data_IF_056442299262
#
_entry.id   IF_056442299262
#
_cell.length_a   1.000
_cell.length_b   1.000
_cell.length_c   1.000
_cell.angle_alpha   90.00
_cell.angle_beta   90.00
_cell.angle_gamma   90.00
#
_symmetry.space_group_name_H-M   'P 1'
#
loop_
_entity.id
_entity.type
_entity.pdbx_description
1 polymer ?
#
# COMPACT_ATOMS: atom_id res chain seq x y z
N UNK A 1 -33.94 24.92 37.00
CA UNK A 1 -33.27 23.68 36.69
C UNK A 1 -33.50 23.35 34.57
N UNK A 2 -32.12 24.41 34.59
CA UNK A 2 -32.98 24.03 32.70
C UNK A 2 -32.30 23.00 31.99
N UNK A 3 -33.03 22.27 31.60
CA UNK A 3 -32.87 20.70 31.02
C UNK A 3 -32.24 21.39 29.55
N UNK A 4 -31.39 21.60 29.25
CA UNK A 4 -31.03 22.08 28.14
C UNK A 4 -30.97 20.31 27.53
N UNK A 5 -31.79 20.20 26.51
CA UNK A 5 -31.19 19.20 25.55
C UNK A 5 -29.68 18.90 25.00
N UNK A 6 -29.21 18.24 25.59
CA UNK A 6 -28.13 17.50 25.16
C UNK A 6 -28.32 17.18 24.01
N UNK A 7 -28.61 17.95 22.95
CA UNK A 7 -28.49 17.76 21.11
C UNK A 7 -27.04 16.30 21.76
N UNK A 8 -27.69 14.87 21.43
CA UNK A 8 -26.67 13.85 20.87
C UNK A 8 -26.11 14.50 19.45
N UNK A 9 -24.98 14.43 19.84
CA UNK A 9 -23.90 14.66 18.48
C UNK A 9 -24.19 12.79 17.85
N UNK A 10 -24.44 13.53 16.52
CA UNK A 10 -24.11 12.07 16.26
C UNK A 10 -22.97 10.93 15.68
N UNK A 11 -23.05 9.89 16.10
CA UNK A 11 -21.54 8.92 16.63
C UNK A 11 -21.56 7.97 15.33
N UNK A 12 -20.15 7.99 14.43
CA UNK A 12 -20.07 6.94 13.66
C UNK A 12 -19.58 6.39 14.11
N UNK A 13 -19.81 4.97 13.74
CA UNK A 13 -18.74 3.34 13.89
C UNK A 13 -17.80 3.40 12.93
N UNK A 14 -16.81 2.93 12.83
CA UNK A 14 -16.09 2.40 11.59
C UNK A 14 -15.27 1.25 11.98
N UNK A 15 -15.48 0.33 11.32
CA UNK A 15 -14.40 -0.88 11.56
C UNK A 15 -14.19 -1.45 10.27
N UNK A 16 -12.91 -2.19 10.62
CA UNK A 16 -12.01 -3.25 9.23
C UNK A 16 -11.59 -4.11 9.79
N UNK A 17 -11.90 -5.41 8.80
CA UNK A 17 -11.39 -6.81 9.17
C UNK A 17 -10.73 -7.55 8.14
N UNK A 18 -9.86 -8.17 8.59
CA UNK A 18 -8.91 -8.92 7.24
C UNK A 18 -9.68 -10.76 7.14
N UNK A 19 -10.25 -10.85 8.10
CA UNK A 19 -11.16 -11.67 8.40
C UNK A 19 -12.95 -11.77 8.57
N UNK A 20 -13.69 -11.32 7.53
CA UNK A 20 -15.02 -11.04 7.50
C UNK A 20 -15.86 -12.52 8.24
N UNK A 21 -15.34 -13.56 7.66
CA UNK A 21 -15.95 -14.61 8.41
C UNK A 21 -15.98 -14.95 9.60
N UNK A 22 -14.89 -14.57 10.39
CA UNK A 22 -14.64 -14.67 11.93
C UNK A 22 -16.02 -14.26 12.42
N UNK A 23 -16.33 -13.07 11.85
CA UNK A 23 -17.27 -12.41 12.84
C UNK A 23 -18.95 -12.97 13.15
N UNK A 24 -18.83 -13.21 14.05
CA UNK A 24 -20.38 -13.38 14.87
C UNK A 24 -21.42 -13.38 14.27
N UNK A 25 -22.53 -13.74 14.64
CA UNK A 25 -24.18 -13.43 13.70
C UNK A 25 -24.36 -12.18 15.16
N UNK A 26 -23.68 -11.87 15.79
CA UNK A 26 -24.06 -10.90 16.89
C UNK A 26 -23.52 -9.82 16.35
N UNK A 27 -22.13 -9.14 16.17
CA UNK A 27 -21.40 -7.97 15.74
C UNK A 27 -21.57 -7.49 14.32
N UNK A 28 -22.03 -9.14 13.16
CA UNK A 28 -22.52 -8.65 11.75
C UNK A 28 -23.76 -7.90 11.86
N UNK A 29 -24.65 -7.83 12.89
CA UNK A 29 -26.36 -7.80 13.12
C UNK A 29 -25.80 -6.00 13.31
N UNK A 30 -25.03 -5.44 13.83
CA UNK A 30 -24.30 -4.35 14.32
C UNK A 30 -23.66 -3.64 13.18
N UNK A 31 -22.90 -4.08 12.30
CA UNK A 31 -22.44 -4.00 11.35
C UNK A 31 -23.23 -3.86 10.26
N UNK A 32 -24.17 -2.70 9.78
CA UNK A 32 -25.38 -2.76 8.84
C UNK A 32 -25.32 -2.57 7.69
N UNK A 33 -24.08 -1.83 7.00
CA UNK A 33 -23.09 -1.92 6.12
C UNK A 33 -22.26 -1.79 6.15
N UNK A 34 -21.88 -3.04 5.03
CA UNK A 34 -20.31 -3.86 4.83
C UNK A 34 -19.97 -3.47 3.32
N UNK A 35 -18.72 -2.98 3.33
CA UNK A 35 -18.19 -2.52 2.01
C UNK A 35 -17.26 -3.21 1.75
N UNK A 36 -16.62 -4.28 0.80
CA UNK A 36 -15.27 -4.51 0.28
C UNK A 36 -14.60 -3.40 -0.15
N UNK A 37 -13.49 -3.14 -0.30
CA UNK A 37 -12.28 -2.76 -0.36
C UNK A 37 -11.57 -3.41 -0.98
N UNK A 38 -11.65 -3.82 -2.36
CA UNK A 38 -11.04 -4.46 -3.36
C UNK A 38 -9.09 -4.11 -3.70
N UNK A 39 -8.44 -5.14 -3.94
CA UNK A 39 -7.18 -4.68 -4.78
C UNK A 39 -7.09 -3.15 -5.53
N UNK A 40 -5.94 -2.79 -5.67
CA UNK A 40 -6.25 -1.47 -7.15
C UNK A 40 -6.22 -2.52 -7.94
N UNK A 41 -6.90 -1.82 -9.01
CA UNK A 41 -7.03 -1.68 -10.51
C UNK A 41 -5.67 -1.38 -11.22
N UNK A 42 -5.60 -1.13 -13.02
CA UNK A 42 -4.26 -0.60 -13.29
C UNK A 42 -4.08 1.01 -13.09
N UNK A 43 -5.24 1.49 -13.26
CA UNK A 43 -5.33 3.16 -13.10
C UNK A 43 -5.18 3.63 -11.52
N UNK A 44 -5.80 2.78 -10.39
CA UNK A 44 -5.35 2.62 -8.92
C UNK A 44 -3.28 2.84 -9.25
N UNK A 45 -3.16 1.66 -9.25
CA UNK A 45 -1.85 1.22 -9.23
C UNK A 45 -0.98 2.47 -9.56
N UNK A 46 -1.13 2.83 -11.25
CA UNK A 46 -0.66 4.10 -11.73
C UNK A 46 -0.65 5.28 -10.68
N UNK A 47 -1.68 5.49 -9.96
CA UNK A 47 -1.56 6.63 -9.38
C UNK A 47 -0.97 6.33 -7.61
N UNK A 48 -1.10 5.03 -7.56
CA UNK A 48 -0.38 4.22 -6.01
C UNK A 48 1.45 4.85 -6.26
N UNK A 49 1.77 4.32 -7.43
CA UNK A 49 3.16 4.78 -7.54
C UNK A 49 3.68 5.82 -8.07
N UNK A 50 2.67 6.93 -8.42
CA UNK A 50 2.89 8.08 -8.54
C UNK A 50 3.10 8.99 -7.18
N UNK A 51 2.08 8.27 -6.23
CA UNK A 51 2.42 9.17 -5.13
C UNK A 51 3.18 9.11 -4.37
N UNK A 52 3.42 7.26 -4.31
CA UNK A 52 4.84 6.57 -3.70
C UNK A 52 6.71 6.84 -3.92
N UNK A 53 6.13 7.78 -5.31
CA UNK A 53 7.37 8.43 -5.29
C UNK A 53 7.47 9.64 -5.74
N UNK A 54 6.62 10.67 -5.04
CA UNK A 54 6.26 11.75 -5.59
C UNK A 54 7.68 12.76 -5.19
N UNK A 55 8.09 12.19 -3.66
CA UNK A 55 9.47 13.15 -3.13
C UNK A 55 11.10 12.05 -3.80
N UNK A 56 10.52 11.08 -4.62
CA UNK A 56 11.44 10.39 -5.06
C UNK A 56 12.21 11.12 -6.69
N UNK A 57 13.18 11.39 -6.57
CA UNK A 57 13.98 11.42 -7.98
C UNK A 57 14.27 10.10 -8.88
N UNK A 58 13.33 10.43 -10.10
CA UNK A 58 13.28 8.87 -11.10
C UNK A 58 14.39 9.38 -11.78
N UNK A 59 14.86 8.26 -12.56
CA UNK A 59 16.19 8.69 -13.59
C UNK A 59 15.56 8.34 -14.85
N UNK A 60 15.71 8.99 -15.92
CA UNK A 60 15.32 9.42 -17.25
C UNK A 60 14.99 7.82 -17.57
N UNK A 61 13.66 7.93 -18.07
CA UNK A 61 12.74 6.41 -19.03
C UNK A 61 12.53 5.90 -17.57
N UNK A 62 12.05 6.06 -16.60
CA UNK A 62 11.31 5.45 -15.84
C UNK A 62 9.65 5.72 -16.34
N UNK A 63 9.09 4.11 -16.55
CA UNK A 63 7.83 4.60 -17.20
C UNK A 63 6.70 3.87 -15.98
N UNK A 64 5.82 4.48 -15.42
CA UNK A 64 5.23 3.98 -13.92
C UNK A 64 4.08 3.45 -14.67
N UNK A 65 3.67 3.77 -15.58
CA UNK A 65 2.45 2.99 -16.82
C UNK A 65 2.77 1.38 -16.55
N UNK A 66 4.26 1.24 -17.27
CA UNK A 66 4.62 0.00 -17.46
C UNK A 66 5.15 -0.88 -15.52
N UNK A 67 5.56 -0.56 -14.84
CA UNK A 67 5.47 -0.62 -13.62
C UNK A 67 4.42 -0.83 -13.06
N UNK A 68 3.19 0.10 -13.06
CA UNK A 68 1.96 -0.47 -12.55
C UNK A 68 1.34 -1.87 -13.57
N UNK A 69 1.87 -2.01 -14.55
CA UNK A 69 1.39 -3.26 -15.26
C UNK A 69 1.72 -4.75 -14.74
N UNK A 70 2.86 -4.23 -14.07
CA UNK A 70 3.76 -5.76 -13.30
C UNK A 70 3.55 -5.81 -11.80
N UNK A 71 2.57 -4.95 -11.33
CA UNK A 71 1.80 -5.22 -10.21
C UNK A 71 0.61 -5.52 -9.80
N UNK A 72 0.16 -5.99 -10.95
CA UNK A 72 -1.29 -6.80 -10.70
C UNK A 72 -1.03 -7.89 -9.04
N UNK A 73 -2.13 -7.92 -8.43
CA UNK A 73 -2.34 -8.80 -7.46
C UNK A 73 -1.76 -7.87 -5.97
N UNK A 74 -1.41 -6.67 -6.31
CA UNK A 74 -0.49 -6.43 -5.48
C UNK A 74 -1.59 -5.75 -4.48
N UNK A 75 -1.73 -5.45 -2.96
CA UNK A 75 -1.85 -4.19 -2.09
C UNK A 75 -1.21 -3.11 -2.32
N UNK A 76 -1.83 -1.91 -2.09
CA UNK A 76 -0.85 -0.72 -1.57
C UNK A 76 -0.22 -0.63 -0.66
N UNK A 77 0.17 -1.51 0.13
CA UNK A 77 0.80 -1.72 0.97
C UNK A 77 1.96 -2.22 0.78
N UNK A 78 1.88 -3.34 -0.18
CA UNK A 78 2.95 -3.75 -1.38
C UNK A 78 3.40 -3.06 -2.17
N UNK A 79 2.47 -2.18 -2.75
CA UNK A 79 3.66 -1.50 -3.67
C UNK A 79 4.17 -0.36 -3.04
N UNK A 80 4.14 0.09 -1.91
CA UNK A 80 4.91 0.97 -1.34
C UNK A 80 5.83 0.34 -0.47
N UNK A 81 5.84 -0.84 -0.49
CA UNK A 81 7.74 -1.66 -0.17
C UNK A 81 8.60 -1.88 -1.18
N UNK A 82 7.57 -1.86 -2.47
CA UNK A 82 8.38 -1.54 -3.92
C UNK A 82 9.03 -0.70 -3.91
N UNK A 83 8.35 0.36 -3.77
CA UNK A 83 8.83 2.09 -3.93
C UNK A 83 9.93 1.84 -3.43
N UNK A 84 10.09 1.75 -1.49
CA UNK A 84 10.83 2.12 -0.65
C UNK A 84 11.86 1.00 -0.91
N UNK A 85 11.87 -0.22 -1.17
CA UNK A 85 13.27 -0.72 -1.15
C UNK A 85 14.20 -0.87 -2.59
N UNK A 86 13.20 -0.07 -3.54
CA UNK A 86 13.68 0.33 -4.96
C UNK A 86 14.97 1.79 -4.72
N UNK A 87 14.17 2.55 -3.65
CA UNK A 87 14.60 3.73 -3.43
C UNK A 87 15.87 3.37 -2.61
N UNK A 88 15.89 2.34 -1.72
CA UNK A 88 17.76 1.96 -0.95
C UNK A 88 18.69 1.51 -1.71
N UNK A 89 17.86 0.68 -3.12
CA UNK A 89 19.08 -0.02 -4.04
C UNK A 89 20.35 1.44 -4.55
N UNK A 90 19.74 2.65 -4.55
CA UNK A 90 20.99 3.28 -4.98
C UNK A 90 21.76 3.70 -3.82
N UNK A 91 21.47 3.60 -2.48
CA UNK A 91 22.43 3.87 -0.91
C UNK A 91 22.96 2.75 -0.99
N UNK A 92 22.16 1.16 -1.39
CA UNK A 92 23.08 0.22 -1.45
C UNK A 92 24.29 -0.24 -2.05
N UNK A 93 23.99 -0.07 -3.35
CA UNK A 93 25.17 0.06 -4.14
C UNK A 93 26.25 1.48 -3.54
N UNK A 94 26.15 2.34 -3.32
CA UNK A 94 27.06 3.62 -3.23
C UNK A 94 28.15 2.67 -1.59
N UNK A 95 27.18 2.40 -0.67
CA UNK A 95 27.58 1.74 0.11
C UNK A 95 28.79 0.50 0.51
N UNK A 96 28.43 -0.04 -0.32
CA UNK A 96 29.14 -1.61 -0.63
C UNK A 96 30.44 -1.57 -1.01
N UNK A 97 30.75 -0.23 -1.61
CA UNK A 97 32.30 0.00 -1.58
C UNK A 97 33.08 1.01 -0.46
N UNK A 98 32.35 1.48 0.43
CA UNK A 98 32.74 2.39 1.36
C UNK A 98 32.77 2.04 3.04
N UNK A 99 33.53 2.25 3.92
CA UNK A 99 34.10 2.09 5.38
C UNK A 99 32.81 2.98 6.15
N UNK A 100 32.77 2.72 7.44
CA UNK A 100 31.91 3.08 8.47
C UNK A 100 32.06 4.68 8.17
N UNK A 101 33.52 5.21 8.08
CA UNK A 101 34.09 6.43 7.93
C UNK A 101 33.78 7.47 7.32
N UNK A 102 33.66 6.80 6.30
CA UNK A 102 33.12 7.02 4.55
C UNK A 102 31.58 7.34 4.87
N UNK A 103 31.33 6.38 4.71
CA UNK A 103 29.43 6.36 5.47
C UNK A 103 29.06 7.47 6.26
N UNK A 104 29.77 7.72 7.50
CA UNK A 104 29.00 8.97 8.05
C UNK A 104 29.45 10.23 7.43
N UNK A 105 31.04 10.36 6.44
CA UNK A 105 30.76 11.87 5.85
C UNK A 105 29.65 12.05 4.96
N UNK A 106 29.10 10.87 4.30
CA UNK A 106 27.96 11.30 3.03
C UNK A 106 26.69 11.60 4.46
N UNK A 107 26.42 11.22 5.23
CA UNK A 107 25.29 11.51 5.85
C UNK A 107 24.78 12.91 5.98
N UNK A 108 25.48 13.78 5.81
CA UNK A 108 25.32 15.22 5.72
C UNK A 108 25.82 16.14 4.44
N UNK A 109 25.87 15.05 3.31
CA UNK A 109 25.72 15.12 1.47
C UNK A 109 24.46 14.60 0.89
N UNK A 110 24.06 15.63 0.12
CA UNK A 110 22.66 15.42 -0.25
C UNK A 110 23.66 14.56 -1.67
N UNK A 111 23.69 13.28 -1.58
CA UNK A 111 23.84 12.11 -2.72
C UNK A 111 22.63 12.47 -3.78
N UNK A 112 22.61 12.73 -4.47
CA UNK A 112 21.91 12.31 -6.05
C UNK A 112 21.50 11.06 -6.53
N UNK A 113 20.77 10.44 -5.99
CA UNK A 113 20.57 8.46 -6.46
C UNK A 113 19.35 8.43 -6.61
N UNK A 114 18.99 8.91 -8.25
CA UNK A 114 17.97 8.87 -8.82
C UNK A 114 17.47 7.60 -8.90
N UNK A 115 15.89 6.79 -8.72
CA UNK A 115 15.72 5.26 -8.58
C UNK A 115 15.56 5.17 -10.25
N UNK A 116 16.63 4.09 -10.62
CA UNK A 116 16.05 3.90 -11.93
C UNK A 116 15.02 2.18 -12.42
N UNK A 117 14.99 2.69 -13.13
CA UNK A 117 14.17 1.16 -14.10
C UNK A 117 14.34 -0.15 -13.42
N UNK A 118 15.64 -0.66 -13.25
CA UNK A 118 15.90 -1.29 -13.33
C UNK A 118 16.00 -1.58 -11.26
N UNK A 119 15.93 -0.58 -10.85
CA UNK A 119 15.82 -0.89 -9.14
C UNK A 119 14.31 -1.08 -9.23
N UNK A 120 13.27 -0.49 -9.84
CA UNK A 120 11.52 -0.86 -9.53
C UNK A 120 11.63 -2.62 -10.04
N UNK A 121 12.22 -3.03 -11.09
CA UNK A 121 12.25 -4.30 -11.50
C UNK A 121 12.42 -5.16 -10.30
N UNK A 122 14.02 -4.85 -10.17
CA UNK A 122 14.50 -5.58 -9.08
C UNK A 122 13.57 -5.94 -7.48
N UNK A 123 13.45 -4.70 -7.11
CA UNK A 123 11.82 -4.49 -6.28
C UNK A 123 10.69 -4.91 -6.21
N UNK A 124 10.03 -5.57 -7.48
CA UNK A 124 8.88 -6.14 -8.00
C UNK A 124 9.45 -7.45 -8.07
N UNK A 125 10.66 -7.69 -8.42
CA UNK A 125 10.67 -9.37 -8.04
C UNK A 125 11.13 -9.81 -7.08
N UNK A 126 11.84 -8.98 -6.17
CA UNK A 126 12.15 -9.32 -4.57
C UNK A 126 10.47 -9.01 -3.24
N UNK A 127 9.65 -8.68 -4.16
CA UNK A 127 8.16 -8.22 -3.25
C UNK A 127 7.03 -9.13 -3.86
N UNK A 128 6.77 -10.29 -2.86
CA UNK A 128 5.76 -10.86 -2.89
C UNK A 128 4.21 -9.99 -2.83
N UNK A 129 3.27 -10.62 -3.62
CA UNK A 129 2.03 -9.60 -3.03
C UNK A 129 1.30 -10.42 -1.76
N UNK A 130 1.18 -9.55 -0.50
CA UNK A 130 0.72 -10.26 0.43
C UNK A 130 -1.01 -10.67 0.23
N UNK A 131 -1.85 -10.94 -0.60
CA UNK A 131 -3.23 -11.13 -0.86
C UNK A 131 -2.92 -12.59 -2.09
N UNK A 132 -3.69 -13.26 -1.65
CA UNK A 132 -3.33 -14.84 -2.76
C UNK A 132 -4.94 -14.67 -3.68
N UNK A 133 -5.16 -15.10 -4.85
CA UNK A 133 -6.40 -15.29 -5.15
C UNK A 133 -7.34 -15.87 -4.80
N UNK A 134 -6.87 -17.03 -3.72
CA UNK A 134 -7.64 -17.36 -3.22
C UNK A 134 -8.31 -16.45 -2.07
N UNK A 135 -7.54 -15.66 -1.83
CA UNK A 135 -8.10 -14.54 -0.65
C UNK A 135 -9.39 -14.15 -1.09
N UNK A 136 -8.75 -13.55 -2.26
CA UNK A 136 -9.73 -12.65 -3.00
C UNK A 136 -11.41 -13.21 -3.54
N UNK A 137 -11.10 -14.50 -4.18
CA UNK A 137 -12.03 -15.30 -4.15
C UNK A 137 -13.61 -15.76 -3.38
N UNK A 138 -12.28 -15.52 -2.12
CA UNK A 138 -13.07 -16.08 -0.51
C UNK A 138 -13.74 -14.79 -0.30
N UNK A 139 -13.38 -13.56 -0.35
CA UNK A 139 -13.94 -12.37 -0.39
C UNK A 139 -15.07 -12.16 -1.40
N UNK A 140 -15.07 -12.57 -2.65
CA UNK A 140 -16.19 -12.68 -3.36
C UNK A 140 -17.34 -13.41 -3.15
N UNK A 141 -17.34 -14.50 -2.59
CA UNK A 141 -18.31 -15.78 -2.00
C UNK A 141 -18.89 -14.95 -0.56
N UNK A 142 -17.79 -14.74 0.00
CA UNK A 142 -18.77 -14.18 1.53
C UNK A 142 -19.75 -12.55 1.21
N UNK A 143 -19.16 -11.66 0.25
CA UNK A 143 -19.74 -10.71 0.35
C UNK A 143 -21.39 -10.90 -0.82
N UNK A 144 -21.09 -11.98 -1.46
CA UNK A 144 -22.27 -12.22 -2.24
C UNK A 144 -23.24 -12.91 -1.17
N UNK A 145 -22.85 -13.30 -0.24
CA UNK A 145 -23.35 -13.86 0.50
C UNK A 145 -24.22 -12.69 1.84
N UNK A 146 -23.34 -11.73 2.23
CA UNK A 146 -23.42 -11.14 3.70
C UNK A 146 -23.37 -9.52 3.23
N UNK A 147 -22.83 -9.02 1.80
CA UNK A 147 -22.58 -8.22 1.47
C UNK A 147 -24.21 -7.28 1.19
N UNK A 148 -23.70 -6.01 2.25
CA UNK A 148 -24.77 -4.75 2.46
C UNK A 148 -24.39 -3.78 1.67
N UNK A 149 -24.69 -2.94 0.34
CA UNK A 149 -24.85 -2.36 -0.03
C UNK A 149 -25.44 -1.22 0.38
#
# INVERSE_FOLDING_TARGET
>A
MDVRLMRRRPVLVLAATNFPWELDEALRRRLEKRIYIPLPDLPARESLLKIALDEVELAPGVDLAEMAALLQGFSGADMTNVCREASMMGLRRLTESLDATQIAALANQKVDLPVTREDLLTAIKRTSPSVSHKDVEKYAVWMKEFGAV
#
